data_IF_352561621265
#
_entry.id   IF_352561621265
#
_cell.length_a   1.000
_cell.length_b   1.000
_cell.length_c   1.000
_cell.angle_alpha   90.00
_cell.angle_beta   90.00
_cell.angle_gamma   90.00
#
_symmetry.space_group_name_H-M   'P 1'
#
loop_
_entity.id
_entity.type
_entity.pdbx_description
1 polymer ?
#
# COMPACT_ATOMS: atom_id res chain seq x y z
N UNK A 1 11.02 8.41 -16.53
CA UNK A 1 11.80 9.26 -15.64
C UNK A 1 11.93 10.91 -15.94
N UNK A 2 11.82 10.82 -17.21
CA UNK A 2 12.22 12.66 -17.51
C UNK A 2 10.82 13.13 -17.96
N UNK A 3 9.75 12.40 -18.07
CA UNK A 3 8.11 12.92 -18.26
C UNK A 3 8.00 13.58 -17.15
N UNK A 4 7.92 12.74 -15.94
CA UNK A 4 7.59 13.32 -14.48
C UNK A 4 8.80 14.61 -13.99
N UNK A 5 9.96 14.35 -14.27
CA UNK A 5 10.54 15.84 -13.91
C UNK A 5 10.09 16.92 -14.55
N UNK A 6 9.80 16.68 -15.58
CA UNK A 6 8.63 18.29 -16.49
C UNK A 6 7.73 18.12 -15.98
N UNK A 7 7.11 17.21 -15.73
CA UNK A 7 5.52 17.42 -15.48
C UNK A 7 5.29 17.81 -13.89
N UNK A 8 6.08 17.72 -13.27
CA UNK A 8 5.77 18.00 -11.61
C UNK A 8 5.94 19.36 -11.57
N UNK A 9 7.13 19.77 -11.61
CA UNK A 9 7.25 21.56 -11.83
C UNK A 9 6.17 22.03 -12.35
N UNK A 10 5.98 21.40 -13.41
CA UNK A 10 5.24 22.86 -14.56
C UNK A 10 3.41 22.49 -13.93
N UNK A 11 3.31 21.16 -13.44
CA UNK A 11 1.69 21.42 -12.97
C UNK A 11 1.96 22.11 -11.22
N UNK A 12 3.14 22.34 -10.32
CA UNK A 12 2.94 23.29 -9.26
C UNK A 12 3.25 24.45 -9.98
N UNK A 13 3.77 25.13 -10.70
CA UNK A 13 3.90 26.28 -11.16
C UNK A 13 2.35 27.28 -11.69
N UNK A 14 1.26 25.82 -11.61
CA UNK A 14 0.28 26.48 -12.36
C UNK A 14 -1.17 26.10 -11.77
N UNK A 15 -1.41 26.50 -11.26
CA UNK A 15 -3.37 25.55 -10.28
C UNK A 15 -4.25 25.60 -11.61
N UNK A 16 -4.24 26.49 -13.35
CA UNK A 16 -5.37 25.86 -14.31
C UNK A 16 -4.40 25.31 -14.93
N UNK A 17 -3.37 24.88 -15.21
CA UNK A 17 -2.58 23.81 -16.11
C UNK A 17 -2.47 22.56 -15.52
N UNK A 18 -2.43 22.37 -14.01
CA UNK A 18 -3.08 21.31 -12.96
C UNK A 18 -4.74 20.55 -13.47
N UNK A 19 -5.39 22.14 -13.23
CA UNK A 19 -6.87 21.44 -13.45
C UNK A 19 -7.03 21.05 -14.52
N UNK A 20 -6.21 21.51 -15.80
CA UNK A 20 -6.96 20.94 -17.26
C UNK A 20 -6.27 19.63 -17.43
N UNK A 21 -4.63 19.28 -16.55
CA UNK A 21 -3.96 18.16 -16.89
C UNK A 21 -4.92 16.72 -15.97
N UNK A 22 -5.06 17.39 -14.80
CA UNK A 22 -6.02 16.57 -14.23
C UNK A 22 -7.57 15.88 -14.84
N UNK A 23 -8.26 16.95 -15.18
CA UNK A 23 -9.54 16.90 -15.84
C UNK A 23 -9.44 15.50 -17.28
N UNK A 24 -8.29 15.77 -17.77
CA UNK A 24 -7.62 15.05 -19.27
C UNK A 24 -7.53 13.70 -18.17
N UNK A 25 -6.98 13.52 -17.10
CA UNK A 25 -6.55 12.18 -16.69
C UNK A 25 -7.56 11.41 -15.44
N UNK A 26 -8.21 12.10 -15.33
CA UNK A 26 -9.42 12.06 -14.75
C UNK A 26 -10.90 11.81 -15.55
N UNK A 27 -10.78 11.67 -17.16
CA UNK A 27 -11.68 12.06 -17.92
C UNK A 27 -12.77 12.77 -17.79
N UNK A 28 -12.08 13.83 -17.56
CA UNK A 28 -13.29 14.90 -17.71
C UNK A 28 -14.30 14.91 -15.38
N UNK A 29 -13.76 14.27 -15.14
CA UNK A 29 -14.48 14.19 -13.67
C UNK A 29 -14.54 15.43 -12.76
N UNK A 30 -16.01 15.59 -12.71
CA UNK A 30 -16.71 16.52 -11.52
C UNK A 30 -15.39 17.20 -10.63
N UNK A 31 -15.27 18.53 -10.92
CA UNK A 31 -14.85 19.30 -10.17
C UNK A 31 -15.13 18.74 -8.40
N UNK A 32 -14.39 18.21 -7.24
CA UNK A 32 -14.18 17.67 -6.10
C UNK A 32 -15.31 18.45 -5.37
N UNK A 33 -15.28 20.19 -5.37
CA UNK A 33 -16.03 20.50 -4.57
C UNK A 33 -17.47 20.04 -4.88
N UNK A 34 -17.92 19.68 -6.02
CA UNK A 34 -19.18 19.52 -7.25
C UNK A 34 -19.70 18.37 -6.19
N UNK A 35 -19.04 16.99 -6.13
CA UNK A 35 -19.10 16.03 -5.90
C UNK A 35 -19.33 15.62 -4.11
N UNK A 36 -18.27 16.42 -3.08
CA UNK A 36 -18.38 16.81 -1.91
C UNK A 36 -19.22 17.53 -1.32
N UNK A 37 -20.14 18.46 -2.05
CA UNK A 37 -21.75 19.27 -1.70
C UNK A 37 -22.95 18.33 -1.38
N UNK A 38 -22.68 17.12 -2.08
CA UNK A 38 -23.54 16.19 -1.69
C UNK A 38 -23.58 14.85 -1.67
N UNK A 39 -23.74 13.98 -0.48
CA UNK A 39 -23.86 13.12 -0.48
C UNK A 39 -24.04 11.73 -0.82
N UNK A 40 -25.12 11.94 -1.41
CA UNK A 40 -25.56 10.58 -2.84
C UNK A 40 -24.90 10.69 -3.92
N UNK A 41 -24.49 11.91 -4.16
CA UNK A 41 -23.38 12.29 -5.66
C UNK A 41 -22.31 12.12 -5.32
N UNK A 42 -21.46 12.19 -3.94
CA UNK A 42 -20.47 11.45 -3.44
C UNK A 42 -20.06 9.96 -3.66
N UNK A 43 -21.61 9.47 -2.96
CA UNK A 43 -21.68 7.68 -3.25
C UNK A 43 -22.25 7.27 -4.78
N UNK A 44 -22.53 8.28 -5.27
CA UNK A 44 -22.61 7.53 -6.71
C UNK A 44 -21.54 7.37 -7.48
N UNK A 45 -20.92 8.90 -7.41
CA UNK A 45 -19.27 9.22 -8.10
C UNK A 45 -18.29 7.97 -7.26
N UNK A 46 -17.88 7.71 -5.89
CA UNK A 46 -17.24 6.45 -5.59
C UNK A 46 -17.68 5.25 -5.87
N UNK A 47 -19.05 4.81 -6.32
CA UNK A 47 -19.39 3.20 -6.58
C UNK A 47 -19.09 3.55 -8.64
N UNK A 48 -19.15 4.14 -8.62
CA UNK A 48 -18.48 4.43 -10.30
C UNK A 48 -16.85 4.35 -10.68
N UNK A 49 -16.31 4.79 -9.60
CA UNK A 49 -14.87 4.98 -10.02
C UNK A 49 -13.65 4.36 -9.17
N UNK A 50 -14.40 3.83 -7.75
CA UNK A 50 -13.58 3.04 -6.86
C UNK A 50 -12.75 1.99 -7.75
N UNK A 51 -11.61 1.54 -7.70
CA UNK A 51 -11.10 -0.03 -8.25
C UNK A 51 -9.87 0.09 -7.05
N UNK A 52 -9.76 -1.35 -7.31
CA UNK A 52 -8.61 -2.18 -6.52
C UNK A 52 -7.21 -2.02 -7.18
N UNK A 53 -6.40 -1.46 -6.70
CA UNK A 53 -5.02 -1.05 -6.69
C UNK A 53 -4.53 -2.49 -6.39
N UNK A 54 -4.57 -3.51 -6.26
CA UNK A 54 -4.17 -4.82 -6.09
C UNK A 54 -3.00 -4.77 -5.33
N UNK A 55 -2.41 -3.91 -3.75
CA UNK A 55 -1.89 -4.52 -3.20
C UNK A 55 -2.59 -4.57 -1.76
N UNK A 56 -2.88 -5.23 -1.35
CA UNK A 56 -3.24 -6.01 -0.51
C UNK A 56 -2.01 -6.20 0.42
N UNK A 57 -2.66 -6.02 1.50
CA UNK A 57 -1.49 -6.26 2.71
C UNK A 57 -1.52 -6.56 4.28
N UNK A 58 -1.00 -7.11 4.99
CA UNK A 58 -1.68 -6.97 6.79
C UNK A 58 -2.43 -8.04 7.03
N UNK A 59 -3.13 -9.26 6.19
CA UNK A 59 -3.94 -10.11 6.39
C UNK A 59 -3.16 -11.09 7.21
N UNK A 60 -1.64 -11.73 7.26
CA UNK A 60 -0.89 -12.27 8.25
C UNK A 60 -0.05 -11.28 9.61
N UNK A 61 -0.31 -10.21 9.86
CA UNK A 61 0.00 -9.33 10.70
C UNK A 61 1.11 -9.15 11.68
N UNK A 62 2.15 -9.12 11.20
CA UNK A 62 3.46 -9.39 12.35
C UNK A 62 2.96 -8.15 13.79
N UNK A 63 3.70 -8.55 14.70
CA UNK A 63 3.46 -7.70 16.05
C UNK A 63 4.65 -9.07 17.39
N UNK A 64 3.56 -8.55 18.20
CA UNK A 64 3.99 -8.91 19.57
C UNK A 64 3.05 -10.47 19.42
N UNK A 65 3.89 -11.80 19.59
CA UNK A 65 3.18 -12.50 20.09
C UNK A 65 2.03 -12.92 20.77
N UNK A 66 1.88 -11.75 22.09
CA UNK A 66 1.24 -11.94 23.15
C UNK A 66 0.59 -11.42 22.38
N UNK A 67 0.06 -10.08 21.60
CA UNK A 67 -0.96 -9.59 20.91
C UNK A 67 -2.23 -10.69 20.27
N UNK A 68 -3.52 -10.92 20.88
CA UNK A 68 -4.15 -11.68 20.15
C UNK A 68 -4.17 -11.86 18.52
N UNK A 69 -4.42 -10.34 17.83
CA UNK A 69 -4.25 -10.18 16.79
C UNK A 69 -3.24 -10.34 15.81
N UNK A 70 -2.04 -10.46 16.50
CA UNK A 70 -0.84 -10.88 15.76
C UNK A 70 -0.84 -12.46 15.16
N UNK A 71 -0.04 -12.41 13.80
CA UNK A 71 -0.76 -13.96 13.67
C UNK A 71 1.10 -14.08 13.12
N UNK A 72 2.00 -13.20 13.12
CA UNK A 72 2.69 -13.93 12.56
C UNK A 72 4.00 -12.92 13.56
N UNK A 73 5.33 -13.76 14.12
CA UNK A 73 6.35 -12.64 15.23
C UNK A 73 7.36 -11.81 13.82
N UNK A 74 8.28 -10.88 14.33
CA UNK A 74 8.95 -9.90 13.95
C UNK A 74 9.87 -10.47 12.87
N UNK A 75 9.85 -12.29 12.81
CA UNK A 75 10.59 -12.77 11.67
C UNK A 75 9.78 -14.01 10.60
N UNK A 76 8.69 -13.20 10.73
CA UNK A 76 7.66 -14.07 10.07
C UNK A 76 7.15 -15.10 10.32
N UNK A 77 7.55 -16.17 11.26
CA UNK A 77 7.22 -17.20 12.04
C UNK A 77 5.30 -17.31 12.46
N UNK A 78 4.66 -18.05 12.09
CA UNK A 78 3.38 -18.35 12.84
C UNK A 78 3.12 -18.35 13.80
N UNK A 79 2.68 -17.35 14.75
CA UNK A 79 2.15 -17.76 16.39
C UNK A 79 1.63 -19.13 16.08
N UNK A 80 2.23 -20.00 17.15
CA UNK A 80 1.77 -20.93 16.99
C UNK A 80 1.65 -22.59 16.71
N UNK A 81 2.17 -22.17 15.56
CA UNK A 81 2.71 -23.18 14.91
C UNK A 81 4.34 -23.44 14.69
N UNK A 82 4.30 -24.70 14.77
CA UNK A 82 5.88 -24.94 14.26
C UNK A 82 6.89 -24.67 12.93
N UNK A 83 7.72 -24.71 12.39
CA UNK A 83 8.14 -24.73 10.67
C UNK A 83 7.14 -23.52 10.07
N UNK A 84 6.15 -23.31 9.95
CA UNK A 84 5.58 -22.56 9.27
C UNK A 84 6.63 -20.65 8.92
N UNK A 85 6.71 -20.19 7.85
CA UNK A 85 6.81 -18.90 8.13
C UNK A 85 5.85 -18.14 6.90
N UNK A 86 5.89 -17.08 6.98
CA UNK A 86 5.24 -16.32 6.09
C UNK A 86 6.34 -14.94 5.30
N UNK A 87 5.88 -14.85 4.38
CA UNK A 87 6.93 -13.87 4.11
C UNK A 87 6.33 -13.05 2.60
N UNK A 88 5.69 -12.17 2.71
CA UNK A 88 5.26 -11.31 2.01
C UNK A 88 4.79 -10.30 2.72
N UNK A 89 3.19 -9.28 1.65
CA UNK A 89 3.30 -8.43 2.15
C UNK A 89 1.77 -8.33 3.15
N UNK A 90 1.29 -9.67 3.45
CA UNK A 90 0.81 -9.95 4.66
C UNK A 90 1.13 -9.89 6.06
N UNK A 91 2.43 -10.01 5.99
CA UNK A 91 2.94 -9.88 7.22
C UNK A 91 2.83 -8.12 8.09
N UNK A 92 2.57 -6.95 7.04
CA UNK A 92 3.02 -5.66 6.91
C UNK A 92 2.15 -5.34 7.98
N UNK A 93 2.42 -4.75 9.36
CA UNK A 93 1.33 -4.46 10.61
C UNK A 93 0.71 -2.78 10.43
N UNK A 94 1.00 -2.58 9.79
CA UNK A 94 0.34 -1.00 8.81
C UNK A 94 0.12 -1.23 7.49
N UNK A 95 -0.21 -0.60 6.53
CA UNK A 95 -0.22 -0.07 5.45
C UNK A 95 0.72 0.68 4.55
N UNK A 96 1.67 0.63 4.18
CA UNK A 96 2.81 1.40 4.04
C UNK A 96 2.33 2.94 2.97
N UNK A 97 2.53 4.12 3.27
CA UNK A 97 2.62 5.19 2.40
C UNK A 97 3.54 5.02 0.88
N UNK A 98 3.58 4.18 0.72
CA UNK A 98 4.19 3.48 -0.93
C UNK A 98 3.85 2.46 -1.22
N UNK A 99 3.99 1.88 -2.68
CA UNK A 99 3.47 1.14 -3.61
C UNK A 99 4.44 -0.09 -2.50
N UNK A 100 3.59 -1.02 -2.65
CA UNK A 100 4.46 -2.70 -1.99
C UNK A 100 5.29 -3.17 -2.56
N UNK A 101 5.78 -3.21 -3.82
CA UNK A 101 6.93 -3.70 -4.44
C UNK A 101 8.01 -3.57 -3.42
N UNK A 102 8.82 -2.68 -3.17
CA UNK A 102 10.04 -2.21 -2.64
C UNK A 102 9.67 -2.86 -1.04
N UNK A 103 8.62 -2.20 -0.38
CA UNK A 103 8.55 -3.01 0.68
C UNK A 103 8.50 -4.22 0.94
N UNK A 104 8.03 -4.97 0.14
CA UNK A 104 7.76 -6.23 0.20
C UNK A 104 9.03 -6.92 -0.47
N UNK A 105 9.98 -6.40 -0.74
CA UNK A 105 11.00 -7.39 -1.79
C UNK A 105 12.36 -7.07 -0.12
N UNK A 106 12.19 -5.71 0.49
CA UNK A 106 13.08 -5.53 1.40
C UNK A 106 12.37 -6.56 3.28
N UNK A 107 11.50 -7.06 2.94
CA UNK A 107 10.72 -7.69 4.45
C UNK A 107 11.13 -8.84 3.81
N UNK A 108 10.76 -9.33 2.80
CA UNK A 108 11.27 -11.13 2.69
C UNK A 108 12.79 -11.13 2.35
N UNK A 109 14.09 -10.13 2.15
CA UNK A 109 15.51 -10.00 2.19
C UNK A 109 15.81 -10.11 4.04
N UNK A 110 15.17 -9.50 5.23
CA UNK A 110 15.32 -9.40 5.99
C UNK A 110 14.84 -10.80 6.45
N UNK A 111 13.42 -11.65 6.54
CA UNK A 111 13.06 -12.61 6.67
C UNK A 111 14.20 -13.65 6.50
N UNK A 112 14.08 -13.79 5.43
CA UNK A 112 15.26 -14.78 4.75
C UNK A 112 16.59 -14.66 5.61
N UNK A 113 17.29 -13.71 5.73
CA UNK A 113 18.30 -13.70 6.87
C UNK A 113 18.03 -14.31 7.75
N UNK A 114 16.47 -13.72 8.27
CA UNK A 114 16.48 -14.28 9.78
C UNK A 114 16.42 -15.81 9.87
N UNK A 115 16.05 -16.82 8.69
CA UNK A 115 15.68 -18.12 8.15
C UNK A 115 17.27 -18.92 8.35
N UNK A 116 17.99 -18.11 7.31
CA UNK A 116 19.26 -18.90 7.12
C UNK A 116 19.96 -18.85 8.55
N UNK A 117 20.01 -18.07 9.20
CA UNK A 117 20.98 -17.72 10.37
C UNK A 117 20.16 -18.77 11.85
N UNK A 118 19.00 -18.79 11.50
CA UNK A 118 18.14 -20.21 12.26
C UNK A 118 18.81 -21.25 11.60
N UNK A 119 18.81 -21.78 10.70
CA UNK A 119 19.48 -22.89 9.98
C UNK A 119 20.65 -23.33 10.40
N UNK A 120 21.54 -22.54 10.28
CA UNK A 120 22.77 -22.43 10.80
C UNK A 120 23.38 -22.42 12.13
N UNK A 121 22.17 -22.46 13.44
CA UNK A 121 22.17 -22.65 14.44
C UNK A 121 22.11 -24.10 15.29
N UNK A 122 21.32 -24.54 14.25
CA UNK A 122 20.85 -25.97 14.47
C UNK A 122 21.57 -27.26 14.45
#
# INVERSE_FOLDING_TARGET
GVLMNIAGPLMDSSAVLRRRMLAIATENAPPPEHIAADDDRLESYLRRVVGGVWHPCGTCRMGDPRDPNTVADPSGRVVGLDGLTVCDASLMPTIPCANLNVPVIMTAEKISDALKASLTRG
#
